data_IF_332237153224
#
_entry.id   IF_332237153224
#
_cell.length_a   1.000
_cell.length_b   1.000
_cell.length_c   1.000
_cell.angle_alpha   90.00
_cell.angle_beta   90.00
_cell.angle_gamma   90.00
#
_symmetry.space_group_name_H-M   'P 1'
#
loop_
_entity.id
_entity.type
_entity.pdbx_description
1 polymer ?
#
# COMPACT_ATOMS: atom_id res chain seq x y z
N UNK A 1 -54.27 52.56 13.63
CA UNK A 1 -53.88 51.37 14.58
C UNK A 1 -52.78 50.75 13.07
N UNK A 2 -51.79 50.31 12.86
CA UNK A 2 -51.09 49.90 12.17
C UNK A 2 -50.50 48.54 12.49
N UNK A 3 -51.06 47.22 12.28
CA UNK A 3 -50.24 46.02 12.60
C UNK A 3 -48.91 45.85 11.87
N UNK A 4 -48.07 45.33 13.41
CA UNK A 4 -46.96 45.19 12.60
C UNK A 4 -46.99 44.39 11.50
N UNK A 5 -46.32 44.32 10.43
CA UNK A 5 -45.59 43.29 9.07
C UNK A 5 -44.81 42.59 9.79
N UNK A 6 -44.88 41.06 10.44
CA UNK A 6 -44.54 39.91 10.82
C UNK A 6 -43.52 39.40 9.87
N UNK A 7 -42.68 39.84 9.15
CA UNK A 7 -41.74 39.99 8.23
C UNK A 7 -40.38 39.53 8.73
N UNK A 8 -39.29 38.56 9.05
CA UNK A 8 -38.29 38.71 9.52
C UNK A 8 -37.19 38.57 7.85
N UNK A 9 -35.64 39.72 8.42
CA UNK A 9 -34.94 39.62 7.39
C UNK A 9 -34.26 37.90 7.43
N UNK A 10 -33.56 37.51 6.22
CA UNK A 10 -32.56 36.18 6.86
C UNK A 10 -31.64 36.85 7.55
N UNK A 11 -30.80 37.44 8.22
CA UNK A 11 -29.77 38.19 9.24
C UNK A 11 -30.95 38.05 10.67
N UNK A 12 -32.15 38.73 10.73
CA UNK A 12 -32.64 38.38 11.73
C UNK A 12 -33.18 37.21 12.24
N UNK A 13 -33.71 36.63 11.07
CA UNK A 13 -34.17 35.05 11.80
C UNK A 13 -32.79 34.41 11.75
N UNK A 14 -31.74 34.34 11.04
CA UNK A 14 -30.50 33.53 12.00
C UNK A 14 -30.05 34.08 12.93
N UNK A 15 -30.48 35.41 13.96
CA UNK A 15 -29.74 35.74 14.76
C UNK A 15 -30.63 35.98 15.84
N UNK A 16 -31.84 35.09 15.39
CA UNK A 16 -32.94 34.82 16.47
C UNK A 16 -32.52 33.11 16.84
N UNK A 17 -32.32 32.21 15.59
CA UNK A 17 -31.62 30.76 15.55
C UNK A 17 -30.60 30.84 16.56
N UNK A 18 -29.43 31.42 16.38
CA UNK A 18 -28.30 31.84 16.82
C UNK A 18 -28.42 32.53 18.40
N UNK A 19 -28.74 31.67 19.41
CA UNK A 19 -29.08 32.47 20.81
C UNK A 19 -28.01 32.64 21.43
N UNK A 20 -26.35 31.96 21.04
CA UNK A 20 -25.19 32.02 21.66
C UNK A 20 -24.28 33.39 21.28
N UNK A 21 -25.07 33.68 19.94
CA UNK A 21 -24.71 34.46 19.30
C UNK A 21 -23.06 34.32 18.63
N UNK A 22 -22.71 32.71 18.49
CA UNK A 22 -20.95 32.95 18.02
C UNK A 22 -21.14 32.71 16.76
N UNK A 23 -22.37 32.73 15.71
CA UNK A 23 -22.41 32.69 14.11
C UNK A 23 -22.48 31.80 13.87
N UNK A 24 -23.18 30.63 14.61
CA UNK A 24 -23.25 29.11 13.98
C UNK A 24 -24.91 28.96 14.85
N UNK A 25 -25.40 28.08 14.12
CA UNK A 25 -26.57 27.26 14.89
C UNK A 25 -26.23 25.95 14.77
N UNK A 26 -26.31 25.63 16.51
CA UNK A 26 -25.57 24.26 16.54
C UNK A 26 -27.06 24.07 17.46
N UNK A 27 -26.40 22.67 18.07
CA UNK A 27 -27.77 21.46 19.05
C UNK A 27 -28.03 22.30 20.13
N UNK A 28 -27.31 23.26 20.43
CA UNK A 28 -28.06 24.17 21.87
C UNK A 28 -29.04 25.26 21.58
N UNK A 29 -28.09 26.01 20.48
CA UNK A 29 -29.33 26.57 20.01
C UNK A 29 -30.64 26.56 19.39
N UNK A 30 -30.93 25.63 18.88
CA UNK A 30 -32.16 24.48 18.02
C UNK A 30 -32.85 24.34 19.76
N UNK A 31 -32.65 24.03 20.31
CA UNK A 31 -33.24 23.43 22.09
C UNK A 31 -33.47 24.83 22.67
N UNK A 32 -32.74 25.61 22.71
CA UNK A 32 -33.00 27.05 23.19
C UNK A 32 -34.06 27.31 22.58
N UNK A 33 -34.26 27.25 21.06
CA UNK A 33 -35.31 28.38 20.47
C UNK A 33 -36.22 27.82 20.72
N UNK A 34 -36.84 25.87 20.66
CA UNK A 34 -37.89 25.08 20.74
C UNK A 34 -37.94 25.56 22.04
N UNK A 35 -37.43 26.34 23.53
CA UNK A 35 -37.85 26.59 24.72
C UNK A 35 -38.12 27.82 24.73
N UNK A 36 -37.71 28.80 23.43
CA UNK A 36 -38.75 29.94 23.78
C UNK A 36 -40.03 30.22 24.03
N UNK A 37 -41.08 31.09 24.57
CA UNK A 37 -41.66 31.92 24.80
C UNK A 37 -42.53 31.99 23.67
N UNK A 38 -41.80 32.94 22.50
CA UNK A 38 -41.72 33.47 21.41
C UNK A 38 -41.81 32.09 20.22
N UNK A 39 -41.77 31.01 20.47
CA UNK A 39 -41.21 30.40 19.39
C UNK A 39 -42.69 29.38 19.57
N UNK A 40 -44.15 29.56 18.44
CA UNK A 40 -45.18 28.99 18.72
C UNK A 40 -44.77 27.28 17.44
N UNK A 41 -44.30 26.47 18.55
CA UNK A 41 -43.84 25.20 17.35
C UNK A 41 -45.36 24.18 18.03
N UNK A 42 -45.70 23.65 17.66
CA UNK A 42 -46.91 22.60 17.85
C UNK A 42 -46.02 21.41 18.46
N UNK A 43 -46.45 20.67 19.59
CA UNK A 43 -45.87 19.90 20.62
C UNK A 43 -45.09 18.96 20.08
N UNK A 44 -46.45 18.17 19.39
CA UNK A 44 -45.70 17.12 18.49
C UNK A 44 -44.25 17.06 17.83
N UNK A 45 -44.50 18.42 16.90
CA UNK A 45 -42.88 18.41 16.35
C UNK A 45 -41.99 18.77 17.36
N UNK A 46 -42.23 19.37 18.32
CA UNK A 46 -41.02 19.58 19.39
C UNK A 46 -40.52 18.25 19.95
N UNK A 47 -41.57 17.12 20.38
CA UNK A 47 -40.87 16.10 20.65
C UNK A 47 -40.79 15.38 19.78
N UNK A 48 -40.53 15.35 19.06
CA UNK A 48 -40.14 14.55 17.73
C UNK A 48 -38.30 14.79 17.48
N UNK A 49 -38.90 16.33 17.15
CA UNK A 49 -36.86 16.65 17.25
C UNK A 49 -36.56 16.99 18.37
N UNK A 50 -36.63 16.53 19.99
CA UNK A 50 -36.40 16.45 21.21
C UNK A 50 -36.12 14.71 21.12
N UNK A 51 -36.58 14.32 20.43
CA UNK A 51 -36.26 12.86 20.65
C UNK A 51 -35.51 12.15 19.64
N UNK A 52 -35.72 12.95 18.26
CA UNK A 52 -34.11 12.73 17.42
C UNK A 52 -32.99 12.90 17.53
N UNK A 53 -33.07 14.69 18.31
CA UNK A 53 -32.20 15.39 18.74
C UNK A 53 -31.43 14.27 20.35
N UNK A 54 -31.97 13.85 21.18
CA UNK A 54 -31.84 13.05 21.96
C UNK A 54 -31.02 11.84 22.16
N UNK A 55 -31.49 11.15 20.90
CA UNK A 55 -30.89 9.86 20.26
C UNK A 55 -29.40 9.68 19.60
N UNK A 56 -28.85 11.02 18.97
CA UNK A 56 -27.89 11.14 17.99
C UNK A 56 -27.25 11.76 19.01
N UNK A 57 -25.72 11.95 19.64
CA UNK A 57 -24.91 12.35 20.10
C UNK A 57 -24.50 13.04 18.47
N UNK A 58 -24.95 14.33 18.44
CA UNK A 58 -24.33 15.27 17.21
C UNK A 58 -23.54 16.77 17.43
N UNK A 59 -21.88 16.57 17.60
CA UNK A 59 -21.62 18.26 17.45
C UNK A 59 -21.82 18.51 15.73
N UNK A 60 -22.60 19.20 15.40
CA UNK A 60 -22.65 20.00 14.12
C UNK A 60 -22.68 21.36 14.00
N UNK A 61 -22.35 21.58 13.61
CA UNK A 61 -22.50 23.76 13.53
C UNK A 61 -22.58 24.02 11.69
N UNK A 62 -23.62 24.69 12.10
CA UNK A 62 -24.39 25.50 10.81
C UNK A 62 -23.71 26.98 10.73
N UNK A 63 -23.29 27.12 9.40
CA UNK A 63 -22.87 28.93 9.22
C UNK A 63 -24.07 29.77 8.34
N UNK A 64 -23.58 31.04 8.76
CA UNK A 64 -24.72 32.09 8.06
C UNK A 64 -24.68 31.15 6.39
N UNK A 65 -23.62 30.76 5.58
CA UNK A 65 -23.60 30.59 4.49
C UNK A 65 -24.23 29.57 4.19
N UNK A 66 -24.54 28.17 4.83
CA UNK A 66 -25.06 26.74 4.44
C UNK A 66 -26.26 27.11 4.89
N UNK A 67 -26.94 28.00 6.09
CA UNK A 67 -27.86 28.31 6.35
C UNK A 67 -28.69 29.24 4.84
N UNK A 68 -28.32 30.06 4.73
CA UNK A 68 -28.95 30.80 3.26
C UNK A 68 -29.10 29.63 2.26
N UNK A 69 -27.77 28.73 1.95
CA UNK A 69 -28.10 28.02 0.81
C UNK A 69 -29.33 26.72 0.93
N UNK A 70 -29.24 26.36 2.71
CA UNK A 70 -30.63 25.38 2.41
C UNK A 70 -31.36 26.01 2.41
N UNK A 71 -32.36 27.30 2.77
CA UNK A 71 -33.32 28.34 2.63
C UNK A 71 -33.89 27.97 1.68
N UNK A 72 -32.66 28.21 0.20
CA UNK A 72 -32.80 28.36 -1.07
C UNK A 72 -33.12 27.32 -1.73
N UNK A 73 -32.77 26.19 -1.21
CA UNK A 73 -32.89 24.68 -2.06
C UNK A 73 -34.01 24.18 -1.41
N UNK A 74 -34.77 24.83 -0.67
CA UNK A 74 -36.61 24.41 -0.35
C UNK A 74 -37.25 25.12 -0.38
N UNK A 75 -36.83 26.11 -1.09
CA UNK A 75 -37.74 27.52 -1.91
C UNK A 75 -39.00 28.11 -0.66
N UNK A 76 -37.73 28.93 0.92
CA UNK A 76 -38.81 29.38 1.81
C UNK A 76 -38.87 30.61 1.47
N UNK A 77 -38.25 31.47 0.93
CA UNK A 77 -37.77 32.49 0.82
C UNK A 77 -38.79 33.74 0.26
N UNK A 78 -39.87 33.27 -0.42
CA UNK A 78 -40.59 34.16 -0.93
C UNK A 78 -41.26 35.83 0.43
N UNK A 79 -41.47 34.86 1.04
CA UNK A 79 -42.28 35.68 2.28
C UNK A 79 -41.86 34.49 3.76
N UNK A 80 -40.44 35.02 4.94
CA UNK A 80 -40.65 34.70 6.16
C UNK A 80 -41.21 35.35 6.74
N UNK A 81 -42.56 34.66 7.29
CA UNK A 81 -43.26 35.29 8.62
C UNK A 81 -43.15 34.17 9.87
N UNK A 82 -43.51 34.87 11.07
CA UNK A 82 -42.72 34.09 11.97
C UNK A 82 -43.44 33.18 12.02
N UNK A 83 -45.08 32.38 11.40
CA UNK A 83 -45.40 30.74 11.47
C UNK A 83 -44.36 29.84 10.81
N UNK A 84 -43.24 30.23 9.86
CA UNK A 84 -42.19 29.47 9.14
C UNK A 84 -41.49 28.76 10.17
N UNK A 85 -41.15 29.59 11.47
CA UNK A 85 -39.88 28.63 11.74
C UNK A 85 -40.35 27.25 12.84
N UNK A 86 -41.14 26.91 12.31
CA UNK A 86 -40.92 25.12 12.57
C UNK A 86 -40.73 24.70 11.43
N UNK A 87 -41.52 25.05 10.33
CA UNK A 87 -40.77 24.33 9.09
C UNK A 87 -39.03 24.57 8.72
N UNK A 88 -38.76 25.41 9.26
CA UNK A 88 -37.11 25.89 9.07
C UNK A 88 -36.23 25.03 9.81
N UNK A 89 -37.19 24.81 11.24
CA UNK A 89 -36.68 24.22 11.58
C UNK A 89 -36.18 22.81 12.13
N UNK A 90 -37.29 22.20 11.43
CA UNK A 90 -37.35 20.73 11.13
C UNK A 90 -36.56 20.54 9.84
N UNK A 91 -36.29 21.47 8.56
CA UNK A 91 -35.15 21.30 7.75
C UNK A 91 -33.53 21.77 7.91
N UNK A 92 -33.81 22.19 9.20
CA UNK A 92 -32.07 22.95 9.82
C UNK A 92 -31.69 21.04 10.72
N UNK A 93 -33.08 20.54 11.31
CA UNK A 93 -32.94 19.17 12.52
C UNK A 93 -32.32 18.11 11.44
N UNK A 94 -33.21 18.33 10.06
CA UNK A 94 -32.98 17.36 8.75
C UNK A 94 -31.85 17.49 8.58
N UNK A 95 -30.80 18.77 8.08
CA UNK A 95 -29.79 18.92 7.62
C UNK A 95 -28.42 18.54 8.43
N UNK A 96 -28.92 18.94 9.76
CA UNK A 96 -27.87 18.42 10.96
C UNK A 96 -27.65 17.65 11.03
N UNK A 97 -28.76 16.59 11.07
CA UNK A 97 -28.90 14.79 11.20
C UNK A 97 -28.20 13.92 9.76
N UNK A 98 -28.86 14.37 8.89
CA UNK A 98 -28.31 13.73 7.72
C UNK A 98 -27.49 13.91 6.98
N UNK A 99 -26.30 14.74 7.31
CA UNK A 99 -25.10 14.29 7.00
C UNK A 99 -24.40 12.88 6.58
N UNK A 100 -25.09 12.26 5.46
CA UNK A 100 -24.67 10.67 5.63
C UNK A 100 -23.20 10.22 5.59
N UNK A 101 -23.38 8.92 5.73
CA UNK A 101 -22.17 8.15 6.07
C UNK A 101 -21.49 8.29 4.96
N UNK A 102 -21.66 8.28 3.88
CA UNK A 102 -21.31 8.84 1.88
C UNK A 102 -20.42 9.91 2.29
N UNK A 103 -20.98 10.92 2.30
CA UNK A 103 -19.99 12.31 2.68
C UNK A 103 -18.68 12.29 3.61
N UNK A 104 -18.67 11.25 4.31
CA UNK A 104 -17.74 11.26 5.51
C UNK A 104 -16.56 10.13 3.82
N UNK A 105 -17.13 9.22 3.56
CA UNK A 105 -16.62 8.54 2.91
C UNK A 105 -15.94 9.58 1.35
N UNK A 106 -16.66 10.38 1.33
CA UNK A 106 -16.12 11.00 0.03
C UNK A 106 -15.49 12.17 0.73
N UNK A 107 -15.22 12.47 1.94
CA UNK A 107 -14.32 13.92 2.54
C UNK A 107 -13.14 12.78 2.66
N UNK A 108 -13.15 11.38 2.78
CA UNK A 108 -12.13 10.60 3.32
C UNK A 108 -11.03 10.00 1.94
N UNK A 109 -11.93 10.10 0.51
CA UNK A 109 -11.92 9.66 -0.28
C UNK A 109 -10.70 10.53 -1.17
N UNK A 110 -11.42 12.15 -0.57
CA UNK A 110 -10.97 13.41 -1.18
C UNK A 110 -9.42 13.38 -0.54
N UNK A 111 -9.15 13.09 0.91
CA UNK A 111 -8.01 13.54 0.98
C UNK A 111 -6.68 13.31 0.00
N UNK A 112 -6.25 14.12 0.38
CA UNK A 112 -4.91 14.26 -0.39
C UNK A 112 -4.16 12.80 0.15
N UNK A 113 -4.28 12.37 1.44
CA UNK A 113 -3.07 11.58 1.85
C UNK A 113 -3.85 10.09 0.99
N UNK A 114 -5.23 10.23 1.03
CA UNK A 114 -5.55 8.21 -0.35
C UNK A 114 -5.45 8.65 -1.84
N UNK A 115 -5.78 10.48 -2.05
CA UNK A 115 -4.90 10.33 -3.41
C UNK A 115 -3.81 9.53 -3.40
N UNK A 116 -2.62 10.05 -3.00
CA UNK A 116 -1.41 9.23 -2.42
C UNK A 116 -1.08 8.21 -2.46
N UNK A 117 -2.09 7.28 -1.66
CA UNK A 117 -1.61 5.90 -1.52
C UNK A 117 -2.79 5.42 -2.59
N UNK A 118 -3.58 5.77 -3.28
CA UNK A 118 -3.75 5.20 -4.69
C UNK A 118 -3.14 5.32 -5.36
N UNK A 119 -2.30 6.55 -5.78
CA UNK A 119 -1.16 6.34 -7.14
C UNK A 119 -0.09 6.00 -6.98
N UNK A 120 0.05 5.62 -5.41
CA UNK A 120 1.15 4.32 -5.35
C UNK A 120 0.58 3.64 -5.06
N UNK A 121 0.03 2.93 -5.21
CA UNK A 121 -1.01 1.74 -5.44
C UNK A 121 -1.05 0.99 -6.72
N UNK A 122 -1.67 2.36 -7.47
CA UNK A 122 -1.84 1.88 -9.06
C UNK A 122 -0.12 2.20 -9.66
N UNK A 123 1.13 2.72 -9.06
CA UNK A 123 1.98 2.75 -9.54
C UNK A 123 2.92 1.59 -9.41
N UNK A 124 2.74 1.19 -8.15
CA UNK A 124 3.09 0.16 -7.66
C UNK A 124 3.03 -1.75 -8.33
N UNK A 125 1.34 -1.54 -8.55
CA UNK A 125 1.10 -2.74 -9.58
C UNK A 125 1.34 -2.71 -10.96
N UNK A 126 1.14 -1.19 -11.90
CA UNK A 126 1.83 -1.34 -13.23
C UNK A 126 2.90 -1.25 -13.20
N UNK A 127 4.11 -1.25 -12.39
CA UNK A 127 5.27 -1.15 -12.38
C UNK A 127 6.32 -2.99 -12.06
N UNK A 128 4.70 -3.68 -11.31
CA UNK A 128 5.65 -5.28 -10.87
C UNK A 128 4.64 -5.16 -12.24
N UNK A 129 3.91 -5.14 -13.16
CA UNK A 129 3.24 -5.92 -14.52
C UNK A 129 4.17 -5.76 -15.56
N UNK A 130 4.81 -4.66 -15.88
CA UNK A 130 5.82 -4.21 -16.36
C UNK A 130 7.02 -5.20 -16.71
N UNK A 131 7.22 -5.32 -15.05
CA UNK A 131 8.50 -5.77 -14.72
C UNK A 131 8.33 -7.92 -14.90
N UNK A 132 7.00 -8.00 -14.96
CA UNK A 132 6.71 -9.49 -14.61
C UNK A 132 7.61 -10.51 -15.53
N UNK A 133 7.91 -10.50 -16.85
CA UNK A 133 8.49 -11.24 -17.79
C UNK A 133 9.78 -11.15 -16.99
N UNK A 134 10.52 -10.25 -16.43
CA UNK A 134 12.24 -10.04 -16.07
C UNK A 134 11.95 -11.16 -14.86
N UNK A 135 11.36 -10.82 -14.19
CA UNK A 135 11.25 -11.46 -12.49
C UNK A 135 10.37 -12.53 -12.24
N UNK A 136 10.03 -13.00 -14.08
CA UNK A 136 9.52 -14.95 -14.12
C UNK A 136 10.67 -15.35 -14.34
N UNK A 137 11.22 -14.66 -15.41
CA UNK A 137 12.97 -15.04 -15.56
C UNK A 137 14.06 -15.43 -14.86
N UNK A 138 13.79 -14.37 -13.59
CA UNK A 138 14.43 -14.88 -12.55
C UNK A 138 14.45 -15.87 -12.70
N UNK A 139 13.00 -16.29 -11.59
CA UNK A 139 13.05 -17.24 -11.01
C UNK A 139 13.12 -18.48 -11.68
N UNK A 140 12.89 -18.45 -12.77
CA UNK A 140 13.30 -19.80 -13.52
C UNK A 140 14.73 -20.16 -13.93
N UNK A 141 15.72 -18.99 -13.69
CA UNK A 141 16.88 -19.35 -13.61
C UNK A 141 17.71 -19.72 -12.25
N UNK A 142 16.70 -19.22 -10.83
CA UNK A 142 17.24 -19.63 -9.97
C UNK A 142 17.13 -20.99 -9.46
N UNK A 143 16.01 -21.26 -9.70
CA UNK A 143 14.90 -22.68 -9.49
C UNK A 143 16.00 -23.68 -10.26
N UNK A 144 16.76 -23.19 -11.49
CA UNK A 144 17.07 -24.63 -12.11
C UNK A 144 18.16 -25.66 -11.70
N UNK A 145 17.87 -27.04 -11.95
CA UNK A 145 18.46 -28.10 -11.18
C UNK A 145 19.58 -28.92 -11.97
N UNK A 146 20.59 -29.66 -11.08
CA UNK A 146 20.99 -30.57 -11.64
C UNK A 146 21.12 -31.23 -12.93
N UNK A 147 19.74 -31.52 -13.04
CA UNK A 147 19.43 -32.34 -14.63
C UNK A 147 19.06 -31.22 -15.53
N UNK A 148 18.78 -30.09 -14.82
CA UNK A 148 17.96 -28.87 -16.17
C UNK A 148 18.67 -27.99 -15.88
N UNK A 149 20.23 -28.20 -15.84
CA UNK A 149 20.97 -26.88 -15.59
C UNK A 149 21.25 -26.39 -17.75
N UNK A 150 20.90 -26.90 -18.44
CA UNK A 150 20.56 -26.39 -19.73
C UNK A 150 18.98 -25.66 -20.31
N UNK A 151 18.17 -25.85 -19.82
CA UNK A 151 17.03 -25.24 -19.77
C UNK A 151 15.92 -24.05 -20.26
N UNK A 152 16.75 -23.19 -19.64
CA UNK A 152 16.55 -22.20 -20.08
C UNK A 152 18.01 -21.21 -19.99
N UNK A 153 18.51 -20.84 -21.10
CA UNK A 153 20.04 -20.14 -21.61
C UNK A 153 20.09 -19.06 -21.79
N UNK A 154 20.20 -18.13 -21.24
CA UNK A 154 20.31 -16.99 -21.56
C UNK A 154 18.75 -16.20 -21.61
N UNK A 155 19.15 -14.59 -21.79
CA UNK A 155 17.88 -13.97 -21.34
C UNK A 155 16.93 -13.78 -22.65
N UNK A 156 17.30 -13.58 -23.78
CA UNK A 156 16.65 -13.38 -25.22
C UNK A 156 16.02 -14.56 -25.90
N UNK A 157 16.60 -15.87 -25.38
CA UNK A 157 16.49 -17.11 -25.91
C UNK A 157 15.08 -17.90 -24.82
N UNK A 158 15.25 -17.55 -23.44
CA UNK A 158 14.21 -17.54 -22.10
C UNK A 158 12.66 -17.01 -22.76
N UNK A 159 13.12 -15.90 -22.93
CA UNK A 159 11.91 -15.16 -22.91
C UNK A 159 11.18 -15.03 -24.20
N UNK A 160 11.55 -15.64 -25.40
CA UNK A 160 11.17 -16.25 -26.66
C UNK A 160 10.74 -17.36 -26.68
N UNK A 161 11.51 -18.91 -25.56
CA UNK A 161 10.80 -19.84 -24.89
C UNK A 161 9.29 -19.70 -24.16
N UNK A 162 9.42 -18.50 -23.12
CA UNK A 162 7.98 -18.85 -22.57
C UNK A 162 7.31 -18.20 -23.92
N UNK A 163 7.25 -17.24 -24.77
CA UNK A 163 6.26 -16.78 -25.69
C UNK A 163 6.04 -17.57 -26.12
N UNK A 164 6.75 -18.27 -27.10
CA UNK A 164 6.14 -19.75 -27.65
C UNK A 164 5.26 -20.64 -27.18
N UNK A 165 5.71 -20.89 -25.23
CA UNK A 165 5.25 -21.82 -25.23
C UNK A 165 4.03 -22.12 -24.66
N UNK A 166 3.98 -20.50 -23.67
CA UNK A 166 2.92 -20.07 -23.19
C UNK A 166 2.24 -18.29 -23.23
N UNK A 167 2.49 -18.01 -24.16
CA UNK A 167 2.31 -16.51 -24.73
C UNK A 167 2.22 -15.42 -23.87
N UNK A 168 1.74 -14.38 -23.84
CA UNK A 168 1.51 -13.37 -22.86
C UNK A 168 1.32 -13.65 -21.17
N UNK A 169 0.10 -14.80 -21.41
CA UNK A 169 -0.21 -15.27 -19.95
C UNK A 169 0.80 -15.70 -19.04
N UNK A 170 1.53 -16.73 -19.98
CA UNK A 170 2.83 -16.99 -19.39
C UNK A 170 4.23 -16.05 -18.67
N UNK A 171 3.89 -14.68 -18.93
CA UNK A 171 4.95 -13.44 -18.33
C UNK A 171 4.21 -12.96 -17.57
N UNK A 172 3.06 -13.04 -17.21
CA UNK A 172 2.15 -13.04 -16.36
C UNK A 172 1.61 -13.72 -15.11
N UNK A 173 2.59 -15.17 -15.17
CA UNK A 173 2.20 -16.22 -14.16
C UNK A 173 2.87 -15.78 -12.65
N UNK A 174 1.98 -15.67 -11.76
CA UNK A 174 2.23 -15.37 -10.36
C UNK A 174 2.30 -13.76 -10.29
N UNK A 175 2.16 -12.92 -11.20
CA UNK A 175 1.82 -11.49 -10.90
C UNK A 175 0.78 -11.06 -10.00
N UNK A 176 -0.72 -12.02 -10.37
CA UNK A 176 -1.59 -11.47 -9.32
C UNK A 176 -0.95 -11.69 -7.94
N UNK A 177 -0.66 -13.04 -7.63
CA UNK A 177 0.05 -12.67 -6.50
C UNK A 177 0.86 -11.93 -6.12
N UNK A 178 1.57 -11.35 -6.52
CA UNK A 178 2.81 -9.69 -6.31
C UNK A 178 2.04 -8.65 -5.87
N UNK A 179 0.76 -8.58 -6.76
CA UNK A 179 0.30 -7.51 -6.74
C UNK A 179 -0.62 -7.87 -4.97
N UNK A 180 -1.60 -8.39 -5.32
CA UNK A 180 -1.99 -8.74 -3.92
C UNK A 180 -1.27 -8.57 -2.53
N UNK A 181 0.06 -9.15 -2.70
CA UNK A 181 0.80 -9.66 -1.78
C UNK A 181 0.90 -7.36 -0.77
N UNK A 182 1.00 -6.58 -2.03
CA UNK A 182 1.69 -5.31 -2.00
C UNK A 182 1.11 -4.55 -0.63
N UNK A 183 -0.62 -4.86 -0.21
CA UNK A 183 -1.48 -3.92 0.49
C UNK A 183 -0.42 -4.86 1.98
N UNK A 184 -0.76 -5.57 2.05
CA UNK A 184 -0.47 -6.23 3.39
C UNK A 184 1.00 -6.15 3.32
N UNK A 185 2.14 -5.98 2.83
CA UNK A 185 3.05 -5.77 3.14
C UNK A 185 3.83 -4.57 3.34
N UNK A 186 3.41 -3.33 2.68
CA UNK A 186 3.05 -2.02 3.13
C UNK A 186 2.72 -1.97 4.28
N UNK A 187 1.27 -2.45 4.63
CA UNK A 187 0.78 -2.51 5.93
C UNK A 187 1.69 -2.58 6.95
N UNK A 188 2.14 -3.61 7.29
CA UNK A 188 3.05 -4.60 7.89
C UNK A 188 4.54 -3.45 7.97
N UNK A 189 5.12 -3.22 6.93
CA UNK A 189 6.24 -2.16 7.14
C UNK A 189 5.98 -0.80 7.97
N UNK A 190 4.99 -0.34 7.44
CA UNK A 190 4.77 1.11 8.00
C UNK A 190 4.59 0.97 9.56
N UNK A 191 3.52 -0.31 9.93
CA UNK A 191 3.41 -0.67 11.36
C UNK A 191 4.48 -1.11 12.39
N UNK A 192 5.46 -1.96 11.45
CA UNK A 192 6.86 -2.11 12.12
C UNK A 192 7.57 -1.11 12.20
N UNK A 193 7.79 -0.22 11.08
CA UNK A 193 8.50 1.14 11.19
C UNK A 193 8.31 1.99 12.11
N UNK A 194 7.18 2.17 12.39
CA UNK A 194 6.94 3.26 13.70
C UNK A 194 7.29 2.43 14.66
N UNK A 195 7.12 1.56 15.08
CA UNK A 195 7.95 0.67 16.18
C UNK A 195 9.27 0.82 16.42
N UNK A 196 10.03 0.24 15.00
CA UNK A 196 11.56 0.59 15.25
C UNK A 196 12.01 1.59 15.39
N UNK A 197 11.37 2.64 14.66
CA UNK A 197 11.18 4.01 15.06
C UNK A 197 11.59 4.49 15.80
N UNK A 198 10.62 4.69 16.53
CA UNK A 198 10.47 4.74 18.30
C UNK A 198 10.95 4.30 19.37
N UNK A 199 11.43 2.78 19.16
CA UNK A 199 12.44 2.26 19.55
C UNK A 199 14.40 2.76 19.46
N UNK A 200 14.09 3.08 18.32
CA UNK A 200 15.94 3.53 17.72
C UNK A 200 15.77 4.97 18.28
N UNK A 201 14.91 5.88 18.40
CA UNK A 201 15.04 7.35 18.51
C UNK A 201 16.01 7.59 19.63
N UNK A 202 16.77 8.58 19.88
CA UNK A 202 17.36 8.96 21.07
C UNK A 202 16.36 9.99 21.83
N UNK A 203 16.49 10.25 23.06
CA UNK A 203 15.64 10.87 23.75
C UNK A 203 15.65 12.41 23.36
N UNK A 204 16.52 13.01 22.81
CA UNK A 204 17.53 14.42 22.14
C UNK A 204 16.78 14.69 20.62
N UNK A 205 16.89 13.79 20.33
CA UNK A 205 16.44 13.95 18.77
C UNK A 205 15.16 13.63 18.09
N UNK A 206 14.71 14.67 17.30
CA UNK A 206 13.44 14.84 16.47
C UNK A 206 13.51 14.03 15.26
N UNK A 207 15.16 13.24 14.45
CA UNK A 207 15.29 12.65 13.94
C UNK A 207 16.11 11.50 13.88
N UNK A 208 15.69 10.35 12.86
CA UNK A 208 16.91 9.25 13.14
C UNK A 208 18.16 9.42 12.72
N UNK A 209 19.13 9.62 12.41
CA UNK A 209 20.24 9.53 11.59
C UNK A 209 20.13 8.58 10.62
N UNK A 210 21.29 8.82 9.43
CA UNK A 210 20.65 7.48 8.37
C UNK A 210 20.78 6.39 8.55
N UNK A 211 21.83 5.64 9.33
CA UNK A 211 22.30 4.32 9.62
C UNK A 211 20.94 4.04 10.49
N UNK A 212 20.31 4.71 11.56
CA UNK A 212 19.15 3.82 12.40
C UNK A 212 17.86 3.98 11.23
N UNK A 213 17.93 5.14 10.35
CA UNK A 213 16.97 5.04 9.51
C UNK A 213 16.99 3.79 8.76
N UNK A 214 18.01 3.81 8.19
CA UNK A 214 18.14 2.32 7.27
C UNK A 214 18.34 1.11 8.08
N UNK A 215 18.50 0.80 9.20
CA UNK A 215 18.10 -0.07 10.12
C UNK A 215 16.80 -0.66 10.32
N UNK A 216 15.62 0.76 10.55
CA UNK A 216 14.78 0.70 11.43
C UNK A 216 13.70 0.27 9.85
N UNK A 217 14.15 0.71 9.18
CA UNK A 217 13.40 0.17 7.65
C UNK A 217 13.88 -1.32 7.15
N UNK A 218 15.20 -2.00 7.41
CA UNK A 218 15.57 -3.26 7.48
C UNK A 218 14.74 -3.90 8.11
N UNK A 219 14.55 -3.89 9.44
CA UNK A 219 13.79 -4.66 10.50
C UNK A 219 12.41 -4.69 10.25
N UNK A 220 11.67 -3.47 9.53
CA UNK A 220 10.30 -3.69 10.00
C UNK A 220 10.24 -4.05 8.09
N UNK A 221 11.39 -3.80 7.31
CA UNK A 221 10.70 -4.91 5.94
C UNK A 221 11.32 -6.42 6.05
N UNK A 222 11.87 -6.71 6.79
CA UNK A 222 11.95 -8.15 7.63
C UNK A 222 10.62 -8.33 8.24
N UNK A 223 10.00 -7.82 8.88
CA UNK A 223 9.42 -7.88 9.53
C UNK A 223 7.50 -7.99 8.71
N UNK A 224 7.46 -7.29 7.88
CA UNK A 224 6.93 -7.61 6.62
C UNK A 224 6.78 -8.59 5.53
N UNK A 225 8.13 -8.98 5.35
CA UNK A 225 8.58 -10.03 4.46
C UNK A 225 7.84 -11.62 5.41
N UNK A 226 7.98 -11.62 6.48
CA UNK A 226 7.66 -12.83 7.45
C UNK A 226 5.92 -12.34 7.24
N UNK A 227 5.51 -11.64 7.91
CA UNK A 227 4.02 -11.67 7.38
C UNK A 227 3.59 -11.85 6.21
N UNK A 228 4.06 -11.81 5.29
CA UNK A 228 3.63 -12.07 3.88
C UNK A 228 4.46 -13.06 3.52
N UNK A 229 4.71 -13.96 3.89
CA UNK A 229 6.03 -14.81 2.93
C UNK A 229 5.25 -16.08 2.32
N UNK A 230 3.96 -16.52 3.15
CA UNK A 230 2.83 -17.63 2.42
C UNK A 230 2.43 -17.14 1.07
N UNK A 231 2.65 -15.73 0.80
CA UNK A 231 2.20 -15.09 -0.58
C UNK A 231 3.32 -15.11 -1.32
N UNK A 232 4.61 -14.71 -0.97
CA UNK A 232 5.84 -15.09 -1.88
C UNK A 232 6.01 -16.62 -2.18
N UNK A 233 5.92 -17.34 -1.22
CA UNK A 233 6.29 -18.85 -1.68
C UNK A 233 5.31 -19.24 -2.65
N UNK A 234 3.99 -19.11 -2.83
CA UNK A 234 2.95 -19.14 -3.54
C UNK A 234 2.93 -18.76 -5.11
N UNK A 235 3.25 -17.56 -4.69
CA UNK A 235 4.00 -16.89 -6.21
C UNK A 235 5.12 -17.91 -6.97
N UNK A 236 5.98 -18.04 -6.07
CA UNK A 236 7.22 -18.62 -6.73
C UNK A 236 7.10 -20.36 -7.15
N UNK A 237 5.80 -21.00 -6.82
CA UNK A 237 5.57 -22.27 -7.07
C UNK A 237 4.34 -21.50 -8.46
N UNK A 238 3.63 -20.73 -8.47
CA UNK A 238 2.90 -20.80 -9.53
C UNK A 238 3.80 -20.29 -10.88
N UNK A 239 4.89 -19.55 -10.62
CA UNK A 239 5.66 -19.27 -11.60
C UNK A 239 6.45 -20.13 -12.22
N UNK A 240 6.78 -21.73 -11.28
CA UNK A 240 7.57 -22.78 -11.80
C UNK A 240 6.76 -23.71 -12.63
N UNK A 241 5.18 -24.13 -11.72
CA UNK A 241 3.94 -24.74 -12.28
C UNK A 241 3.78 -24.88 -13.42
N UNK A 242 3.08 -23.64 -13.59
CA UNK A 242 3.23 -23.65 -15.02
C UNK A 242 3.76 -23.72 -16.20
N UNK A 243 5.45 -23.52 -15.39
CA UNK A 243 6.62 -24.24 -17.20
C UNK A 243 7.23 -25.50 -16.44
N UNK A 244 6.47 -26.27 -16.39
CA UNK A 244 6.67 -27.76 -15.68
C UNK A 244 5.13 -28.66 -15.74
N UNK A 245 4.03 -27.92 -15.94
CA UNK A 245 2.75 -28.44 -16.11
C UNK A 245 2.19 -28.61 -17.19
N UNK A 246 3.02 -27.79 -18.62
CA UNK A 246 2.31 -28.22 -19.79
C UNK A 246 3.32 -28.90 -20.56
N UNK A 247 4.74 -29.41 -19.97
CA UNK A 247 5.34 -30.46 -20.23
C UNK A 247 4.89 -31.50 -19.75
N UNK A 248 3.88 -31.97 -19.25
CA UNK A 248 3.17 -33.45 -18.33
C UNK A 248 1.80 -33.42 -18.42
N UNK A 249 0.41 -32.20 -18.78
CA UNK A 249 -0.96 -32.62 -18.79
C UNK A 249 -1.37 -31.11 -19.75
N UNK A 250 -1.85 -31.67 -20.28
CA UNK A 250 -3.50 -30.26 -20.57
C UNK A 250 -4.30 -29.90 -19.70
N UNK A 251 -3.61 -29.80 -18.01
CA UNK A 251 -4.61 -29.26 -17.22
C UNK A 251 -4.10 -27.83 -16.97
N UNK A 252 -5.13 -27.43 -16.09
CA UNK A 252 -5.40 -25.74 -16.11
C UNK A 252 -4.21 -25.68 -14.70
N UNK A 253 -3.12 -24.73 -14.76
CA UNK A 253 -2.56 -24.50 -13.67
C UNK A 253 -3.58 -24.30 -12.39
N UNK A 254 -2.99 -24.44 -11.20
CA UNK A 254 -4.18 -24.26 -9.65
C UNK A 254 -3.78 -22.35 -10.12
N UNK A 255 -4.68 -22.14 -8.88
CA UNK A 255 -4.74 -21.00 -8.31
C UNK A 255 -3.89 -20.14 -7.36
N UNK A 256 -4.17 -19.33 -6.82
CA UNK A 256 -3.78 -19.10 -5.74
C UNK A 256 -4.13 -19.86 -4.29
N UNK A 257 -4.85 -19.85 -4.00
CA UNK A 257 -5.47 -20.71 -3.22
C UNK A 257 -5.40 -21.94 -3.09
N UNK A 258 -5.51 -23.21 -4.46
CA UNK A 258 -5.58 -24.06 -4.26
C UNK A 258 -3.79 -24.60 -3.90
N UNK A 259 -3.13 -23.95 -4.72
CA UNK A 259 -1.80 -23.99 -4.00
C UNK A 259 -1.26 -23.82 -2.66
N UNK A 260 -1.73 -22.98 -2.48
CA UNK A 260 -1.49 -22.37 -0.36
C UNK A 260 -2.20 -23.56 -0.27
N UNK A 261 -3.49 -24.10 -0.11
CA UNK A 261 -3.88 -25.03 0.21
C UNK A 261 -3.39 -26.73 0.46
N UNK A 262 -2.56 -26.70 -0.98
CA UNK A 262 -1.67 -28.33 -0.90
C UNK A 262 -0.63 -28.12 -0.51
N UNK A 263 0.57 -26.98 -0.30
CA UNK A 263 1.13 -26.85 0.43
C UNK A 263 1.18 -26.91 1.67
N UNK A 264 0.19 -26.29 2.21
CA UNK A 264 -0.17 -27.00 3.94
C UNK A 264 -0.82 -28.17 4.11
N UNK A 265 -1.27 -28.81 3.65
CA UNK A 265 -1.91 -30.26 3.46
C UNK A 265 -0.57 -31.13 3.27
N UNK A 266 0.24 -30.78 2.18
CA UNK A 266 1.46 -31.86 1.82
C UNK A 266 2.82 -31.62 2.31
N UNK A 267 2.89 -30.64 3.18
CA UNK A 267 4.56 -30.17 2.89
C UNK A 267 4.72 -29.89 4.41
N UNK A 268 3.93 -30.09 5.60
CA UNK A 268 3.93 -29.68 6.73
C UNK A 268 3.22 -28.74 7.60
N UNK A 269 1.97 -28.55 6.98
CA UNK A 269 1.25 -27.21 7.31
C UNK A 269 1.83 -25.82 7.57
N UNK A 270 2.32 -24.93 8.21
CA UNK A 270 2.78 -23.71 8.71
C UNK A 270 3.88 -23.54 8.22
N UNK A 271 5.18 -24.87 8.55
CA UNK A 271 6.17 -24.71 8.42
C UNK A 271 6.82 -24.68 6.86
N UNK A 272 5.99 -25.37 5.87
CA UNK A 272 5.72 -25.58 5.10
C UNK A 272 5.71 -24.39 4.24
N UNK A 273 4.73 -23.63 4.48
CA UNK A 273 4.34 -21.88 4.35
C UNK A 273 5.65 -21.05 4.08
N UNK A 274 6.57 -21.50 5.64
CA UNK A 274 7.87 -20.88 5.39
C UNK A 274 8.95 -20.85 5.25
N UNK A 275 8.94 -22.27 4.35
CA UNK A 275 10.45 -22.99 3.87
C UNK A 275 10.93 -21.81 2.50
N UNK A 276 12.07 -21.54 3.13
CA UNK A 276 12.91 -20.41 3.18
C UNK A 276 13.16 -19.25 3.32
N UNK A 277 12.22 -18.80 4.68
CA UNK A 277 12.48 -17.70 5.55
C UNK A 277 13.96 -17.30 6.39
N UNK A 278 14.50 -18.72 6.43
CA UNK A 278 15.78 -18.59 7.10
C UNK A 278 16.74 -17.84 6.17
N UNK A 279 17.11 -18.51 4.90
CA UNK A 279 18.03 -17.80 4.50
C UNK A 279 17.30 -16.17 3.54
N UNK A 280 16.36 -15.99 3.72
CA UNK A 280 16.14 -14.16 3.33
C UNK A 280 15.96 -13.55 4.43
N UNK A 281 15.86 -14.17 6.32
CA UNK A 281 16.32 -13.33 7.08
C UNK A 281 17.89 -13.32 6.83
N UNK A 282 18.72 -14.56 7.06
CA UNK A 282 20.26 -14.32 7.30
C UNK A 282 20.33 -13.14 6.14
N UNK A 283 20.25 -12.56 4.50
CA UNK A 283 20.25 -12.09 3.67
C UNK A 283 20.49 -10.58 4.33
N UNK A 284 19.62 -9.85 5.49
CA UNK A 284 19.08 -9.13 5.17
C UNK A 284 19.71 -8.06 5.72
N UNK A 285 20.20 -8.56 7.34
CA UNK A 285 21.65 -7.29 7.92
C UNK A 285 22.80 -7.60 6.95
N UNK A 286 23.46 -8.46 6.81
CA UNK A 286 24.47 -7.98 5.47
C UNK A 286 24.44 -7.58 4.52
N UNK A 287 23.07 -7.64 3.95
CA UNK A 287 23.04 -6.39 3.01
C UNK A 287 22.62 -5.32 3.14
N UNK A 288 22.59 -5.12 3.88
CA UNK A 288 22.32 -3.59 5.21
C UNK A 288 23.66 -2.85 5.61
N UNK A 289 24.30 -3.66 5.65
CA UNK A 289 25.51 -3.63 6.10
C UNK A 289 26.41 -3.05 5.01
N UNK A 290 26.29 -4.03 4.26
CA UNK A 290 27.34 -3.70 2.69
C UNK A 290 27.00 -2.57 2.14
N UNK A 291 26.11 -2.47 2.08
CA UNK A 291 25.19 -0.80 0.99
C UNK A 291 25.50 -0.12 1.50
N UNK A 292 25.70 0.12 2.88
CA UNK A 292 25.78 1.02 3.67
C UNK A 292 27.72 1.52 3.34
N UNK A 293 28.14 0.41 4.10
CA UNK A 293 29.53 0.77 3.63
C UNK A 293 29.97 0.98 1.88
N UNK A 294 29.82 0.15 1.20
CA UNK A 294 29.66 0.42 -0.08
C UNK A 294 29.14 1.92 -0.46
N UNK A 295 28.25 2.24 0.03
CA UNK A 295 28.10 3.86 -0.28
C UNK A 295 28.92 4.72 0.32
N UNK A 296 29.32 4.72 1.40
CA UNK A 296 29.88 5.67 2.09
C UNK A 296 31.31 5.48 1.12
N UNK A 297 31.89 4.89 1.34
CA UNK A 297 32.99 4.59 0.20
C UNK A 297 33.13 5.29 -1.22
N UNK A 298 31.73 4.44 -2.09
CA UNK A 298 31.86 5.15 -3.28
C UNK A 298 31.60 6.88 -3.45
N UNK A 299 31.03 6.85 -1.78
CA UNK A 299 30.41 8.47 -1.88
C UNK A 299 31.96 9.48 -1.83
N UNK A 300 32.83 9.02 -0.94
CA UNK A 300 33.98 9.54 -0.46
C UNK A 300 34.90 10.05 -2.07
N UNK A 301 34.99 8.64 -2.51
CA UNK A 301 35.42 8.77 -4.31
C UNK A 301 34.70 9.72 -5.34
N UNK A 302 33.48 9.52 -5.26
CA UNK A 302 32.77 10.22 -6.15
C UNK A 302 32.40 11.14 -6.13
N UNK A 303 31.85 11.96 -4.98
CA UNK A 303 31.86 12.80 -4.26
C UNK A 303 32.99 14.15 -3.59
N UNK A 304 33.57 14.97 -4.44
CA UNK A 304 35.33 15.69 -3.55
C UNK A 304 33.86 17.07 -2.85
N UNK A 305 34.64 17.54 -2.28
CA UNK A 305 33.88 18.26 -1.39
C UNK A 305 33.68 19.57 -1.65
N UNK A 306 33.46 20.11 -3.07
CA UNK A 306 33.48 21.07 -3.40
C UNK A 306 32.11 21.82 -4.47
N UNK A 307 31.37 20.60 -4.99
CA UNK A 307 30.41 20.67 -5.96
C UNK A 307 28.83 20.09 -5.65
N UNK A 308 28.50 20.46 -4.17
CA UNK A 308 27.04 20.02 -3.23
C UNK A 308 26.03 20.64 -5.19
N UNK A 309 26.10 21.13 -5.70
CA UNK A 309 24.95 21.50 -6.91
C UNK A 309 24.57 20.31 -7.88
N UNK A 310 25.68 19.35 -7.69
CA UNK A 310 25.81 18.61 -8.80
C UNK A 310 25.96 17.24 -8.39
N UNK A 311 25.08 17.04 -6.67
CA UNK A 311 24.71 15.63 -6.14
C UNK A 311 23.85 15.03 -6.76
N UNK A 312 22.89 15.39 -6.50
CA UNK A 312 21.53 14.71 -6.63
C UNK A 312 21.71 13.32 -7.38
N UNK A 313 22.34 13.43 -8.55
CA UNK A 313 22.29 12.16 -9.42
C UNK A 313 23.90 11.35 -9.40
N UNK A 314 24.52 12.03 -9.11
CA UNK A 314 25.94 11.07 -8.16
C UNK A 314 26.03 10.16 -7.16
N UNK A 315 24.85 10.93 -6.14
CA UNK A 315 24.13 10.48 -5.03
C UNK A 315 23.36 8.99 -5.65
N UNK A 316 22.69 9.31 -6.07
CA UNK A 316 21.83 8.17 -6.73
C UNK A 316 22.43 7.39 -7.29
N UNK A 317 23.61 7.74 -8.02
CA UNK A 317 24.39 6.40 -8.77
C UNK A 317 24.77 5.68 -7.92
N UNK A 318 26.00 6.11 -6.84
CA UNK A 318 26.56 5.89 -5.68
C UNK A 318 25.85 5.08 -4.94
N UNK A 319 23.86 5.40 -4.91
CA UNK A 319 23.24 4.22 -4.26
C UNK A 319 22.97 2.78 -4.72
N UNK A 320 22.69 3.27 -6.16
CA UNK A 320 22.45 2.33 -6.96
C UNK A 320 23.64 1.35 -7.21
N UNK A 321 24.97 2.12 -7.92
CA UNK A 321 26.56 0.95 -7.61
C UNK A 321 26.12 0.08 -6.43
N UNK A 322 26.10 0.88 -4.94
CA UNK A 322 26.49 0.04 -3.74
C UNK A 322 25.25 -0.97 -3.61
N UNK A 323 24.31 -0.66 -3.57
CA UNK A 323 23.27 -1.34 -3.67
C UNK A 323 23.14 -2.91 -4.81
N UNK A 324 23.61 -2.51 -5.49
CA UNK A 324 24.23 -3.75 -6.53
C UNK A 324 25.75 -4.43 -6.29
N UNK A 325 26.41 -3.95 -6.00
CA UNK A 325 27.51 -4.92 -5.23
C UNK A 325 27.04 -5.60 -4.18
N UNK A 326 26.39 -5.14 -3.44
CA UNK A 326 25.85 -5.52 -1.86
C UNK A 326 24.38 -6.74 -2.46
N UNK A 327 24.00 -6.65 -3.19
CA UNK A 327 23.08 -7.16 -3.90
C UNK A 327 24.00 -8.41 -4.39
N UNK A 328 24.96 -8.08 -5.19
CA UNK A 328 25.80 -9.37 -5.86
C UNK A 328 26.61 -10.53 -4.68
N UNK A 329 26.95 -9.58 -3.65
CA UNK A 329 27.43 -10.34 -2.74
C UNK A 329 26.34 -10.90 -2.23
N UNK A 330 25.72 -10.80 -1.41
CA UNK A 330 24.31 -11.64 -0.82
C UNK A 330 23.56 -12.05 -1.91
N UNK A 331 23.84 -12.30 -3.35
CA UNK A 331 22.76 -12.91 -4.32
C UNK A 331 22.88 -14.65 -4.24
N UNK A 332 24.02 -15.16 -3.68
CA UNK A 332 23.59 -16.71 -3.11
C UNK A 332 22.73 -17.24 -1.85
N UNK A 333 22.09 -16.28 -1.37
CA UNK A 333 21.00 -16.29 0.01
C UNK A 333 20.00 -16.07 -0.89
N UNK A 334 19.64 -15.39 -1.90
CA UNK A 334 18.85 -15.06 -2.66
C UNK A 334 18.29 -16.21 -3.43
N UNK A 335 19.28 -16.93 -3.87
CA UNK A 335 18.79 -18.31 -4.50
C UNK A 335 18.42 -18.98 -4.21
N UNK A 336 19.22 -18.94 -2.57
CA UNK A 336 19.01 -20.43 -1.85
C UNK A 336 17.53 -20.44 -1.56
N UNK A 337 17.02 -19.00 -1.09
CA UNK A 337 15.27 -18.55 -1.06
C UNK A 337 14.72 -19.55 -1.85
N UNK A 338 14.66 -19.41 -3.16
CA UNK A 338 14.13 -19.65 -4.00
C UNK A 338 14.23 -21.10 -4.39
N UNK A 339 15.17 -21.90 -4.05
CA UNK A 339 15.64 -23.47 -3.75
C UNK A 339 14.78 -23.76 -2.89
N UNK A 340 14.92 -23.56 -1.52
CA UNK A 340 14.10 -23.69 -0.34
C UNK A 340 12.45 -23.51 -0.93
N UNK A 341 11.73 -22.94 -1.27
CA UNK A 341 10.47 -21.84 -1.94
C UNK A 341 9.96 -23.26 -2.30
N UNK A 342 11.28 -23.76 -3.57
CA UNK A 342 10.45 -25.10 -4.32
C UNK A 342 10.54 -26.54 -3.99
N UNK A 343 11.77 -26.40 -2.94
CA UNK A 343 11.79 -27.97 -2.12
C UNK A 343 9.82 -28.11 -1.25
N UNK A 344 9.78 -29.69 -2.14
CA UNK A 344 8.90 -30.18 -1.95
C UNK A 344 7.80 -30.20 -2.89
N UNK A 345 7.99 -29.69 -3.89
CA UNK A 345 7.27 -29.70 -5.41
C UNK A 345 7.84 -30.82 -6.07
N UNK A 346 6.70 -32.06 -6.38
CA UNK A 346 7.16 -33.35 -7.19
C UNK A 346 7.76 -33.05 -8.01
N UNK A 347 8.55 -33.58 -8.37
CA UNK A 347 9.61 -33.04 -9.94
C UNK A 347 10.90 -32.64 -9.32
N UNK A 348 11.40 -31.81 -8.01
CA UNK A 348 12.35 -31.45 -7.37
C UNK A 348 13.05 -31.77 -6.45
N UNK A 349 14.04 -33.00 -7.10
CA UNK A 349 15.08 -33.17 -5.91
C UNK A 349 15.28 -32.51 -4.77
N UNK A 350 14.89 -31.43 -4.39
CA UNK A 350 15.93 -30.88 -3.28
C UNK A 350 15.70 -30.87 -2.02
N UNK A 351 16.40 -31.88 -1.41
CA UNK A 351 16.58 -32.43 -0.22
C UNK A 351 17.90 -31.51 0.55
N UNK A 352 17.23 -30.53 1.46
CA UNK A 352 18.06 -29.63 1.87
C UNK A 352 18.38 -29.51 3.52
N UNK A 353 18.49 -30.28 4.00
CA UNK A 353 19.16 -30.24 5.86
C UNK A 353 19.22 -28.69 6.72
N UNK A 354 20.00 -28.19 5.62
CA UNK A 354 20.02 -26.60 5.85
C UNK A 354 20.76 -25.83 5.15
N UNK A 355 20.69 -24.30 5.45
CA UNK A 355 21.51 -23.12 4.22
C UNK A 355 23.10 -23.87 4.24
N UNK A 356 23.76 -24.11 5.07
CA UNK A 356 25.12 -24.95 4.40
C UNK A 356 25.48 -25.48 3.29
N UNK A 357 24.33 -26.68 3.97
CA UNK A 357 24.19 -28.09 3.24
C UNK A 357 23.94 -27.85 1.47
N UNK A 358 23.24 -26.69 1.87
CA UNK A 358 22.55 -26.56 0.47
C UNK A 358 23.38 -25.85 -0.31
N UNK A 359 24.28 -24.79 0.18
CA UNK A 359 25.40 -24.02 -0.34
C UNK A 359 26.36 -24.78 -0.90
N UNK A 360 26.81 -25.93 -0.01
CA UNK A 360 28.23 -26.68 -0.43
C UNK A 360 27.26 -27.94 -1.56
N UNK A 361 26.27 -28.40 -1.18
CA UNK A 361 25.68 -29.22 -2.72
C UNK A 361 25.81 -28.77 -3.73
N UNK A 362 25.25 -27.28 -3.75
CA UNK A 362 24.95 -26.51 -5.08
C UNK A 362 26.31 -26.21 -5.77
N UNK A 363 27.24 -26.05 -5.31
CA UNK A 363 28.50 -25.95 -5.67
C UNK A 363 29.04 -27.18 -5.84
N UNK A 364 29.05 -28.32 -5.23
CA UNK A 364 29.69 -29.49 -5.72
C UNK A 364 28.94 -30.08 -6.93
N UNK A 365 27.18 -30.33 -6.79
CA UNK A 365 26.89 -30.32 -7.90
C UNK A 365 26.81 -29.90 -9.25
N UNK A 366 26.29 -28.31 -8.89
CA UNK A 366 25.93 -27.35 -10.15
C UNK A 366 27.42 -26.86 -10.62
N UNK A 367 28.02 -26.41 -9.68
CA UNK A 367 29.57 -25.21 -9.62
C UNK A 367 28.75 -23.82 -9.29
N UNK A 368 30.01 -23.35 -9.09
CA UNK A 368 29.69 -22.10 -8.48
C UNK A 368 28.97 -21.04 -9.12
N UNK A 369 28.90 -21.24 -10.74
CA UNK A 369 27.95 -20.02 -11.37
C UNK A 369 26.56 -20.59 -11.23
N UNK A 370 26.24 -21.71 -10.60
CA UNK A 370 24.96 -21.81 -10.18
C UNK A 370 24.14 -20.90 -9.10
N UNK A 371 24.97 -20.29 -7.84
CA UNK A 371 25.13 -19.32 -6.95
C UNK A 371 24.22 -17.85 -7.41
N UNK A 372 24.78 -18.01 -8.81
CA UNK A 372 24.46 -16.36 -9.49
C UNK A 372 23.46 -16.68 -10.28
N UNK A 373 22.72 -17.19 -10.55
CA UNK A 373 21.71 -17.58 -11.78
C UNK A 373 20.90 -16.62 -11.38
N UNK A 374 19.92 -15.85 -12.88
CA UNK A 374 19.22 -14.58 -12.28
C UNK A 374 19.68 -13.29 -11.97
N UNK A 375 20.86 -13.50 -11.59
CA UNK A 375 21.74 -11.86 -11.26
C UNK A 375 21.21 -10.93 -12.76
N UNK A 376 21.74 -11.26 -13.50
CA UNK A 376 21.29 -10.30 -14.81
C UNK A 376 19.74 -9.24 -15.25
N UNK A 377 18.98 -10.65 -14.72
CA UNK A 377 17.41 -10.13 -15.19
C UNK A 377 16.86 -9.67 -13.96
N UNK A 378 17.81 -9.57 -12.90
CA UNK A 378 17.99 -9.24 -11.80
C UNK A 378 17.84 -7.34 -11.85
N UNK A 379 19.42 -6.89 -12.37
CA UNK A 379 19.38 -5.77 -12.50
C UNK A 379 18.67 -5.28 -13.99
N UNK A 380 18.38 -6.16 -14.70
CA UNK A 380 17.54 -5.36 -16.02
C UNK A 380 16.12 -4.93 -15.78
N UNK A 381 15.52 -5.50 -14.46
CA UNK A 381 14.61 -5.16 -13.81
C UNK A 381 14.02 -4.21 -13.55
N UNK A 382 15.70 -3.34 -12.94
CA UNK A 382 15.32 -2.67 -12.12
C UNK A 382 14.68 -0.79 -12.50
N UNK A 383 15.67 -0.82 -13.33
CA UNK A 383 15.53 0.79 -14.16
C UNK A 383 14.01 0.13 -14.71
N UNK A 384 13.25 0.03 -15.19
CA UNK A 384 12.31 -0.16 -15.80
C UNK A 384 11.39 -0.23 -14.88
N UNK A 385 11.55 -0.80 -13.58
CA UNK A 385 10.46 -0.41 -12.42
C UNK A 385 10.61 0.53 -11.80
N UNK A 386 12.16 0.95 -11.96
CA UNK A 386 11.90 2.52 -10.95
C UNK A 386 10.76 3.79 -12.08
N UNK A 387 10.88 3.49 -13.36
CA UNK A 387 10.96 4.27 -14.46
C UNK A 387 9.27 4.35 -14.31
N UNK A 388 8.86 3.34 -14.62
CA UNK A 388 7.22 2.83 -14.59
C UNK A 388 6.60 3.34 -13.19
N UNK A 389 7.56 2.93 -12.05
CA UNK A 389 6.35 3.61 -10.69
C UNK A 389 6.64 5.04 -10.75
N UNK A 390 7.29 5.76 -10.92
CA UNK A 390 7.59 7.24 -10.63
C UNK A 390 6.98 8.02 -12.18
N UNK A 391 6.62 7.51 -13.20
CA UNK A 391 6.21 7.56 -14.33
C UNK A 391 4.49 7.62 -14.10
N UNK A 392 4.27 6.49 -13.43
CA UNK A 392 2.72 6.40 -13.11
C UNK A 392 2.59 6.87 -11.63
N UNK A 393 3.04 7.20 -10.70
CA UNK A 393 3.07 7.59 -9.47
C UNK A 393 2.13 9.37 -9.78
N UNK A 394 3.17 10.11 -10.76
CA UNK A 394 3.11 11.57 -11.34
C UNK A 394 2.30 11.22 -12.02
N UNK A 395 1.66 10.46 -12.99
CA UNK A 395 0.42 10.88 -13.91
C UNK A 395 -1.04 10.98 -13.42
N UNK A 396 -0.75 9.98 -11.67
CA UNK A 396 -1.95 9.55 -11.30
C UNK A 396 -2.00 10.59 -10.56
N UNK A 397 -1.34 11.06 -9.91
CA UNK A 397 -0.68 12.08 -9.27
C UNK A 397 -1.49 13.64 -9.90
N UNK A 398 -1.59 13.80 -11.18
CA UNK A 398 -1.85 14.77 -11.94
C UNK A 398 -3.20 14.46 -11.97
N UNK A 399 -4.17 13.29 -12.49
CA UNK A 399 -5.04 12.75 -12.84
C UNK A 399 -6.05 13.34 -11.73
N UNK A 400 -5.55 13.04 -10.49
CA UNK A 400 -6.24 13.26 -9.25
C UNK A 400 -6.18 14.51 -8.91
N UNK A 401 -5.57 15.23 -8.85
CA UNK A 401 -5.60 16.41 -8.52
C UNK A 401 -5.05 16.72 -7.48
N UNK A 402 -4.15 15.52 -6.86
CA UNK A 402 -3.34 15.47 -5.64
C UNK A 402 -1.86 16.51 -5.79
N UNK A 403 -2.27 17.53 -5.09
CA UNK A 403 -1.42 18.67 -5.00
C UNK A 403 0.04 18.22 -3.93
#
# INVERSE_FOLDING_TARGET
MNSPSNTWSLQQLFGFLDQNKDGIIDLHDIIAVCNSPNAHVDQETLLDIKTKLSNQLIEKHLTFSDFVTLLYSHSIIDHIQSEHLGKIMKIVVSHTTESSVMDRYRLILSSDTIKHLVAGAVAGALSRTVVSPMERMKILFQVQGPQSTAAYTGVWSTLGKIWKEEGFQGFMRGNGTNVIRMIPYSASQFAAYEQFKSLLMEQDKTELDTPRRLLAGALAGTVSVACTYPLDLVRTRLSIQSALFKQASNKKSPGIWPTMSHIYKTEGGIYGLYRGLWPTTLGVAPYVALNFQCYEVLKEYLIPIQDESQGNIRKLLCGALAGSIAQTIIYPLDVLRRRFQVSGMNNMDYQYNGTWHALKTMTQKEGFKSLYRGLLPNYLKVAPAMGVTFYSYELCKEIMHAK
#
